data_IF_954419442148
#
_entry.id   IF_954419442148
#
_cell.length_a   1.000
_cell.length_b   1.000
_cell.length_c   1.000
_cell.angle_alpha   90.00
_cell.angle_beta   90.00
_cell.angle_gamma   90.00
#
_symmetry.space_group_name_H-M   'P 1'
#
loop_
_entity.id
_entity.type
_entity.pdbx_description
1 polymer ?
#
# COMPACT_ATOMS: atom_id res chain seq x y z
N UNK A 1 -9.15 6.60 11.45
CA UNK A 1 -9.81 7.24 10.46
C UNK A 1 -9.16 6.81 9.06
N UNK A 2 -9.50 5.31 8.97
CA UNK A 2 -8.99 4.76 7.50
C UNK A 2 -9.72 5.89 6.30
N UNK A 3 -8.15 6.42 5.69
CA UNK A 3 -8.53 6.92 4.50
C UNK A 3 -9.81 7.29 3.82
N UNK A 4 -10.48 8.04 3.70
CA UNK A 4 -12.01 8.23 2.91
C UNK A 4 -12.46 7.03 1.70
N UNK A 5 -13.06 5.95 2.48
CA UNK A 5 -13.33 5.22 1.88
C UNK A 5 -12.79 4.12 1.01
N UNK A 6 -11.22 4.11 1.32
CA UNK A 6 -9.67 3.05 1.49
C UNK A 6 -9.72 2.09 2.39
N UNK A 7 -9.60 1.00 1.82
CA UNK A 7 -9.43 -0.35 2.61
C UNK A 7 -8.10 -0.05 3.35
N UNK A 8 -7.42 -0.33 4.15
CA UNK A 8 -5.88 -0.68 4.83
C UNK A 8 -5.10 -1.22 3.52
N UNK A 9 -4.33 -0.68 3.13
CA UNK A 9 -3.28 -1.13 2.18
C UNK A 9 -1.98 -0.65 2.41
N UNK A 10 -1.10 -0.80 1.55
CA UNK A 10 -0.03 -0.57 0.90
C UNK A 10 0.21 -0.16 -0.12
N UNK A 11 0.97 0.79 -0.43
CA UNK A 11 1.08 1.72 -1.98
C UNK A 11 2.66 0.86 -2.40
N UNK A 12 2.37 0.43 -3.48
CA UNK A 12 3.33 -0.52 -4.17
C UNK A 12 4.02 0.38 -5.01
N UNK A 13 3.42 1.02 -6.05
CA UNK A 13 3.44 2.17 -7.16
C UNK A 13 2.96 3.20 -7.16
N UNK A 14 3.52 4.42 -8.06
CA UNK A 14 2.20 5.84 -8.07
C UNK A 14 3.23 6.01 -9.22
N UNK A 15 2.36 6.09 -10.11
CA UNK A 15 2.17 6.33 -11.97
C UNK A 15 1.47 6.80 -12.55
N UNK A 16 1.84 7.39 -13.65
CA UNK A 16 0.36 8.27 -14.62
C UNK A 16 0.57 7.17 -15.87
N UNK A 17 -0.29 6.67 -16.48
CA UNK A 17 -0.69 6.09 -17.86
C UNK A 17 -1.36 6.38 -18.64
N UNK A 18 -1.61 6.46 -19.90
CA UNK A 18 -2.20 6.82 -21.52
C UNK A 18 -2.71 5.35 -21.63
N UNK A 19 -2.22 4.06 -21.04
CA UNK A 19 -3.49 2.80 -21.71
C UNK A 19 -3.55 2.07 -20.49
N UNK A 20 -4.49 2.45 -19.74
CA UNK A 20 -5.51 1.95 -18.52
C UNK A 20 -5.71 0.38 -19.18
N UNK A 21 -5.98 -0.12 -20.06
CA UNK A 21 -5.98 -1.49 -20.30
C UNK A 21 -4.99 -2.67 -20.41
N UNK A 22 -3.54 -2.04 -20.69
CA UNK A 22 -2.42 -2.41 -20.65
C UNK A 22 -2.40 -2.63 -19.23
N UNK A 23 -2.18 -1.61 -18.71
CA UNK A 23 -2.13 -1.94 -17.13
C UNK A 23 -2.70 -2.51 -16.90
N UNK A 24 -4.26 -2.61 -16.58
CA UNK A 24 -5.22 -3.64 -16.19
C UNK A 24 -5.11 -5.12 -16.58
N UNK A 25 -4.52 -5.32 -18.02
CA UNK A 25 -4.12 -6.54 -18.54
C UNK A 25 -2.74 -6.89 -18.15
N UNK A 26 -1.89 -6.38 -18.00
CA UNK A 26 -1.03 -6.76 -16.61
C UNK A 26 -0.41 -7.09 -15.41
N UNK A 27 -1.43 -6.42 -14.92
CA UNK A 27 -1.83 -6.72 -13.40
C UNK A 27 -2.41 -8.17 -13.38
N UNK A 28 -3.66 -8.31 -14.30
CA UNK A 28 -4.25 -9.21 -14.18
C UNK A 28 -3.33 -10.48 -14.45
N UNK A 29 -2.71 -10.42 -15.62
CA UNK A 29 -1.10 -11.60 -15.45
C UNK A 29 -0.62 -11.41 -14.38
N UNK A 30 -0.33 -10.54 -13.50
CA UNK A 30 0.73 -10.99 -12.66
C UNK A 30 0.09 -11.67 -11.35
N UNK A 31 -0.84 -11.28 -11.41
CA UNK A 31 -1.45 -11.99 -10.04
C UNK A 31 -2.29 -13.01 -10.68
N UNK A 32 -2.68 -13.37 -11.87
CA UNK A 32 -2.88 -15.13 -12.05
C UNK A 32 -1.35 -15.68 -12.02
N UNK A 33 -0.35 -15.46 -12.00
CA UNK A 33 0.76 -16.43 -12.85
C UNK A 33 1.70 -16.74 -11.54
N UNK A 34 1.91 -15.17 -10.67
CA UNK A 34 3.02 -15.24 -9.59
C UNK A 34 2.84 -14.85 -8.29
N UNK A 35 1.89 -13.64 -8.30
CA UNK A 35 1.40 -13.14 -6.73
C UNK A 35 0.85 -14.20 -6.29
N UNK A 36 1.26 -14.29 -5.16
CA UNK A 36 0.30 -15.65 -3.80
C UNK A 36 -0.01 -14.25 -2.43
N UNK A 37 -1.30 -14.62 -1.53
CA UNK A 37 -1.03 -14.03 -0.53
C UNK A 37 0.30 -14.26 0.35
N UNK A 38 0.30 -12.77 1.25
CA UNK A 38 1.81 -12.47 1.61
C UNK A 38 1.40 -12.37 2.79
N UNK A 39 1.97 -12.71 3.61
CA UNK A 39 1.63 -12.09 5.34
C UNK A 39 2.89 -10.74 5.46
N UNK A 40 1.77 -9.89 6.25
CA UNK A 40 2.29 -8.66 6.25
C UNK A 40 2.69 -8.53 7.80
N UNK A 41 3.67 -8.14 8.68
CA UNK A 41 3.85 -7.78 9.83
C UNK A 41 3.69 -6.29 9.89
N UNK A 42 2.52 -5.84 10.61
CA UNK A 42 2.31 -4.48 10.80
C UNK A 42 3.25 -4.72 12.59
N UNK A 43 4.23 -4.54 12.74
CA UNK A 43 4.85 -4.24 14.45
C UNK A 43 5.19 -3.16 14.77
N UNK A 44 5.04 -1.82 14.23
CA UNK A 44 5.26 -0.59 14.63
C UNK A 44 4.46 0.68 14.07
N UNK A 45 4.44 1.59 14.54
CA UNK A 45 3.66 3.27 14.36
C UNK A 45 4.89 3.86 13.78
N UNK A 46 4.42 5.12 12.57
CA UNK A 46 5.02 5.75 12.82
C UNK A 46 4.99 6.90 12.06
N UNK A 47 5.68 8.40 11.55
CA UNK A 47 5.34 9.45 10.49
C UNK A 47 6.23 9.92 9.76
N UNK A 48 5.83 10.73 9.17
CA UNK A 48 7.27 11.10 8.23
C UNK A 48 7.78 12.44 8.46
N UNK A 49 8.74 12.79 8.11
CA UNK A 49 9.55 13.95 8.92
C UNK A 49 9.19 14.78 8.51
N UNK A 50 8.90 15.95 9.39
CA UNK A 50 8.06 17.52 9.29
C UNK A 50 6.81 17.37 8.59
N UNK A 51 5.59 16.29 8.96
CA UNK A 51 4.59 15.68 8.19
C UNK A 51 3.44 15.14 9.23
N UNK A 52 3.41 16.41 10.20
CA UNK A 52 2.35 15.82 11.48
C UNK A 52 0.67 15.50 11.09
N UNK A 53 0.63 15.45 10.04
CA UNK A 53 -0.77 15.24 9.53
C UNK A 53 -0.93 13.74 8.88
N UNK A 54 0.15 13.07 9.15
CA UNK A 54 -0.20 11.31 8.89
C UNK A 54 0.74 10.12 9.86
N UNK A 55 -0.40 9.69 9.70
CA UNK A 55 -0.30 8.58 10.99
C UNK A 55 -0.13 7.28 10.46
N UNK A 56 0.82 6.13 11.01
CA UNK A 56 0.82 4.71 9.79
C UNK A 56 1.37 4.07 10.49
N UNK A 57 0.70 2.64 10.13
CA UNK A 57 1.84 1.07 10.77
C UNK A 57 2.51 1.05 9.47
N UNK A 58 3.88 0.84 10.26
CA UNK A 58 5.30 0.18 9.47
C UNK A 58 5.02 -1.69 9.77
N UNK A 59 5.28 -2.30 8.13
CA UNK A 59 5.50 -3.75 8.69
C UNK A 59 6.89 -3.83 8.58
N UNK A 60 7.12 -4.39 9.07
CA UNK A 60 8.33 -5.08 9.41
C UNK A 60 8.94 -5.59 7.20
N UNK A 61 9.77 -5.07 7.42
CA UNK A 61 10.28 -5.29 5.77
C UNK A 61 10.82 -6.56 5.61
N UNK A 62 10.79 -7.63 4.97
CA UNK A 62 11.38 -8.77 4.40
C UNK A 62 11.08 -8.79 3.01
N UNK A 63 11.73 -9.93 2.58
CA UNK A 63 12.52 -10.42 1.59
C UNK A 63 11.12 -10.45 0.54
N UNK A 64 9.70 -11.16 1.25
CA UNK A 64 8.52 -11.19 0.65
C UNK A 64 8.15 -10.06 -0.46
N UNK A 65 7.78 -9.23 1.13
CA UNK A 65 7.57 -7.88 0.78
C UNK A 65 8.19 -6.99 -0.52
N UNK A 66 9.54 -7.31 -0.13
CA UNK A 66 10.40 -6.56 -1.54
C UNK A 66 10.45 -6.83 -2.79
N UNK A 67 9.83 -8.61 -2.82
CA UNK A 67 9.80 -9.25 -3.98
C UNK A 67 8.78 -8.75 -4.68
N UNK A 68 7.52 -8.80 -4.08
CA UNK A 68 6.22 -8.37 -4.28
C UNK A 68 6.52 -6.62 -4.93
N UNK A 69 6.76 -6.31 -4.28
CA UNK A 69 7.15 -4.49 -4.24
C UNK A 69 8.18 -4.19 -5.88
N UNK A 70 9.59 -5.45 -6.11
CA UNK A 70 10.19 -5.27 -7.10
C UNK A 70 8.87 -5.86 -8.35
N UNK A 71 8.33 -7.31 -8.42
CA UNK A 71 7.59 -7.54 -9.31
C UNK A 71 6.53 -6.94 -10.20
N UNK A 72 6.25 -5.81 -8.96
CA UNK A 72 4.83 -4.98 -9.40
C UNK A 72 5.54 -3.90 -9.95
N UNK A 73 6.54 -2.95 -9.42
CA UNK A 73 7.26 -2.35 -10.60
C UNK A 73 8.24 -3.01 -11.83
N UNK A 74 8.43 -3.85 -11.96
CA UNK A 74 9.57 -4.04 -13.31
C UNK A 74 7.88 -4.45 -14.13
N UNK A 75 7.34 -4.79 -13.65
CA UNK A 75 6.17 -5.19 -15.16
C UNK A 75 5.04 -3.89 -15.45
N UNK A 76 5.50 -2.64 -14.44
CA UNK A 76 4.55 -1.62 -14.43
C UNK A 76 5.47 -0.45 -15.11
N UNK A 77 6.66 -0.79 -15.19
CA UNK A 77 7.59 0.06 -15.76
C UNK A 77 7.59 0.36 -17.44
N UNK A 78 7.07 -0.36 -17.69
CA UNK A 78 7.48 -0.32 -19.29
C UNK A 78 6.26 0.21 -20.20
N UNK A 79 4.94 0.43 -19.15
CA UNK A 79 3.45 0.75 -19.65
C UNK A 79 3.23 1.91 -19.03
N UNK A 80 4.00 2.70 -18.11
CA UNK A 80 3.91 3.22 -17.47
C UNK A 80 4.97 4.62 -17.16
N UNK A 81 4.36 5.64 -16.93
CA UNK A 81 4.92 7.00 -17.40
C UNK A 81 5.18 8.12 -15.63
N UNK A 82 5.59 8.88 -15.63
CA UNK A 82 5.46 9.70 -14.09
C UNK A 82 5.79 8.76 -13.11
N UNK A 83 6.22 7.82 -12.61
CA UNK A 83 6.70 6.91 -11.75
C UNK A 83 6.85 7.96 -10.36
N UNK A 84 6.77 7.77 -9.63
CA UNK A 84 6.85 8.41 -8.42
C UNK A 84 8.19 7.84 -7.61
N UNK A 85 9.14 8.82 -7.55
CA UNK A 85 10.15 8.56 -7.14
C UNK A 85 10.43 7.70 -5.64
N UNK A 86 9.29 8.29 -5.09
CA UNK A 86 9.13 7.62 -3.48
C UNK A 86 8.65 6.18 -3.01
N UNK A 87 8.38 5.55 -4.45
CA UNK A 87 7.75 4.33 -4.82
C UNK A 87 8.79 3.49 -5.59
N UNK A 88 9.97 3.99 -5.45
CA UNK A 88 11.39 3.05 -5.96
C UNK A 88 11.99 2.61 -4.64
N UNK A 89 12.57 1.25 -4.77
CA UNK A 89 13.38 0.67 -4.21
C UNK A 89 14.37 1.35 -3.07
N UNK A 90 15.15 2.56 -3.80
CA UNK A 90 15.67 3.06 -2.83
C UNK A 90 15.74 4.16 -2.19
N UNK A 91 14.38 4.39 -2.32
CA UNK A 91 13.48 5.64 -1.25
C UNK A 91 12.00 5.02 -0.60
N UNK A 92 12.00 3.62 -0.86
CA UNK A 92 10.53 3.39 -0.82
C UNK A 92 10.27 3.11 1.01
N UNK A 93 9.00 3.59 1.86
CA UNK A 93 9.38 3.64 2.52
C UNK A 93 7.48 2.98 3.01
N UNK A 94 7.56 1.28 3.12
CA UNK A 94 6.27 0.63 2.65
C UNK A 94 5.55 1.00 4.64
N UNK A 95 4.20 1.48 4.25
CA UNK A 95 3.14 1.96 5.38
C UNK A 95 1.79 1.90 5.11
N UNK A 96 1.27 1.26 5.98
CA UNK A 96 -0.35 1.36 5.99
C UNK A 96 -0.75 2.64 6.88
N UNK A 97 -1.37 3.60 6.44
CA UNK A 97 -1.96 5.12 6.64
C UNK A 97 -2.72 4.62 7.42
N UNK A 98 -3.35 4.98 8.80
CA UNK A 98 -3.84 5.18 10.23
C UNK A 98 -4.59 6.28 10.32
N UNK A 99 -4.38 7.01 9.72
CA UNK A 99 -5.32 9.00 9.60
C UNK A 99 -3.87 9.63 8.74
N UNK A 100 -4.63 10.52 8.21
CA UNK A 100 -4.54 11.68 7.42
C UNK A 100 -4.91 12.80 8.14
N UNK A 101 -4.64 14.32 7.42
CA UNK A 101 -5.18 15.14 7.72
C UNK A 101 -4.91 16.23 9.36
N UNK A 102 -4.35 14.87 10.08
CA UNK A 102 -4.75 15.25 11.64
C UNK A 102 -4.08 16.61 12.19
N UNK A 103 -4.26 17.60 12.86
CA UNK A 103 -4.10 18.80 13.65
C UNK A 103 -2.82 18.16 14.62
N UNK A 104 -1.55 18.93 15.08
CA UNK A 104 -0.94 19.01 16.20
C UNK A 104 -1.33 18.54 17.02
N UNK A 105 -2.32 18.75 17.77
CA UNK A 105 -2.90 17.98 18.82
C UNK A 105 -3.47 16.97 18.68
N UNK A 106 -4.28 16.35 17.76
CA UNK A 106 -4.65 15.72 16.88
C UNK A 106 -3.39 14.19 17.01
N UNK A 107 -2.54 14.48 16.42
CA UNK A 107 -1.31 13.89 16.15
C UNK A 107 -0.87 13.05 17.83
N UNK A 108 -0.46 14.22 18.60
CA UNK A 108 -0.65 14.05 19.67
C UNK A 108 -1.10 12.95 20.88
N UNK A 109 -2.56 13.05 20.83
CA UNK A 109 -3.58 12.40 21.12
C UNK A 109 -3.48 10.67 20.73
N UNK A 110 -3.54 10.77 19.76
CA UNK A 110 -3.36 9.77 18.01
C UNK A 110 -2.21 8.78 18.59
N UNK A 111 -1.14 9.17 18.83
CA UNK A 111 0.08 8.44 19.66
C UNK A 111 0.60 8.46 20.81
N UNK A 112 -0.55 8.77 22.03
CA UNK A 112 -0.69 8.33 23.17
C UNK A 112 -1.62 7.07 22.88
N UNK A 113 -2.88 7.10 22.49
CA UNK A 113 -4.10 6.06 22.14
C UNK A 113 -3.31 4.55 21.53
N UNK A 114 -2.43 4.73 20.14
CA UNK A 114 -1.78 3.99 19.71
C UNK A 114 -0.51 3.22 20.59
N UNK A 115 0.29 4.04 21.57
CA UNK A 115 0.87 3.45 22.52
C UNK A 115 0.54 2.30 23.54
N UNK A 116 -1.20 2.85 23.96
CA UNK A 116 -1.84 2.08 24.82
C UNK A 116 -2.59 1.01 24.07
N UNK A 117 -3.01 0.68 23.05
CA UNK A 117 -3.38 -0.05 22.34
C UNK A 117 -2.72 -0.85 21.32
N UNK A 118 -2.24 -0.40 20.72
CA UNK A 118 -1.78 -1.02 19.39
C UNK A 118 -0.86 -2.28 20.03
N UNK A 119 -1.49 -3.37 19.26
CA UNK A 119 -0.65 -4.70 19.76
C UNK A 119 -0.24 -5.18 18.03
N UNK A 120 1.28 -5.89 17.89
CA UNK A 120 1.44 -6.20 16.82
C UNK A 120 0.26 -7.13 15.99
N UNK A 121 0.35 -6.92 14.59
CA UNK A 121 -0.66 -7.65 13.83
C UNK A 121 0.25 -8.60 12.32
N UNK A 122 -0.38 -9.19 12.19
CA UNK A 122 0.23 -10.46 10.56
C UNK A 122 -0.87 -10.45 9.62
N UNK A 123 -1.50 -9.55 9.49
CA UNK A 123 -2.44 -9.62 8.53
C UNK A 123 -2.22 -10.54 6.86
N UNK A 124 -2.65 -10.94 6.18
CA UNK A 124 -2.77 -11.44 4.95
C UNK A 124 -3.05 -10.42 3.64
N UNK A 125 -2.29 -9.77 3.15
CA UNK A 125 -2.29 -9.42 1.98
C UNK A 125 -3.23 -10.32 1.03
N UNK A 126 -4.26 -10.17 0.09
CA UNK A 126 -4.82 -11.49 -0.48
C UNK A 126 -5.27 -10.42 -1.94
N UNK A 127 -4.98 -9.19 -2.00
CA UNK A 127 -5.94 -8.67 -3.17
C UNK A 127 -4.41 -7.03 -3.63
N UNK A 128 -4.60 -7.31 -4.71
CA UNK A 128 -3.94 -6.01 -5.23
C UNK A 128 -5.36 -5.17 -5.47
N UNK A 129 -4.83 -3.80 -5.33
CA UNK A 129 -6.47 -2.68 -6.13
C UNK A 129 -5.46 -1.74 -7.03
N UNK A 130 -6.04 -1.07 -7.33
CA UNK A 130 -5.63 -0.03 -8.62
C UNK A 130 -6.94 1.16 -8.31
N UNK A 131 -5.76 2.09 -7.64
CA UNK A 131 -6.77 3.41 -7.12
C UNK A 131 -6.06 4.16 -8.44
N UNK A 132 -7.20 5.08 -8.59
CA UNK A 132 -6.82 6.45 -9.66
C UNK A 132 -6.83 7.37 -8.02
N UNK A 133 -6.09 8.36 -8.21
CA UNK A 133 -5.53 9.32 -7.64
C UNK A 133 -6.20 10.83 -7.93
N UNK A 134 -6.92 10.99 -7.20
CA UNK A 134 -8.01 12.26 -7.83
C UNK A 134 -9.18 12.64 -8.38
N UNK A 135 -10.07 12.33 -7.88
CA UNK A 135 -10.37 11.71 -6.43
C UNK A 135 -10.07 9.65 -5.87
N UNK A 136 -9.25 9.87 -4.86
CA UNK A 136 -9.43 8.68 -4.63
C UNK A 136 -10.15 7.45 -5.09
N UNK A 137 -10.36 6.51 -5.97
CA UNK A 137 -11.37 5.37 -6.51
C UNK A 137 -10.61 4.41 -6.63
N UNK A 138 -10.79 3.66 -5.96
CA UNK A 138 -10.81 2.17 -6.07
C UNK A 138 -11.65 1.71 -7.68
N UNK A 139 -10.18 1.64 -8.92
CA UNK A 139 -10.70 0.95 -10.45
C UNK A 139 -11.05 -0.23 -10.37
N UNK A 140 -10.31 -0.70 -9.48
CA UNK A 140 -10.19 -2.13 -9.79
C UNK A 140 -9.36 -3.30 -8.54
N UNK A 141 -9.57 -4.28 -8.37
CA UNK A 141 -9.57 -5.18 -7.40
C UNK A 141 -9.01 -6.71 -7.67
N UNK A 142 -7.71 -6.87 -7.77
CA UNK A 142 -7.29 -8.39 -8.70
C UNK A 142 -6.80 -9.35 -7.15
N UNK A 143 -7.50 -10.77 -7.10
CA UNK A 143 -7.37 -11.82 -6.09
C UNK A 143 -5.80 -12.27 -6.43
N UNK A 144 -5.05 -12.26 -5.19
CA UNK A 144 -4.01 -12.82 -5.52
C UNK A 144 -3.57 -14.78 -5.20
N UNK A 145 -3.50 -15.28 -6.43
CA UNK A 145 -3.55 -16.28 -6.57
C UNK A 145 -3.57 -17.65 -5.41
N UNK A 146 -4.72 -18.02 -5.22
CA UNK A 146 -5.16 -18.82 -4.02
C UNK A 146 -5.60 -18.42 -2.87
N UNK A 147 -5.87 -16.95 -3.05
CA UNK A 147 -7.24 -16.25 -1.70
C UNK A 147 -8.43 -16.53 -2.29
N UNK A 148 -9.20 -16.49 -1.26
CA UNK A 148 -10.81 -16.55 -1.19
C UNK A 148 -11.29 -15.67 -1.99
N UNK A 149 -11.90 -15.71 -3.29
CA UNK A 149 -12.74 -14.71 -3.84
C UNK A 149 -13.87 -13.85 -3.04
N UNK A 150 -13.80 -14.46 -1.91
CA UNK A 150 -15.05 -13.76 -1.01
C UNK A 150 -14.57 -12.56 0.28
N UNK A 151 -13.47 -12.75 0.50
CA UNK A 151 -12.52 -11.90 1.27
C UNK A 151 -11.77 -11.09 1.31
#
# INVERSE_FOLDING_TARGET
LLLAGLRPHLTLAEFDTHDIEAVDSAITQLTAEKLIPISIKLASAGFFPNNLTVLYLAPIVDESLLQLHRDINDTLEPLCTGFSPLYREENWVPHCTLALELTPESFAASCLNLADYFTPMEPMATHLSLIACCPFCEQKRYPLAGSDPLI
#
